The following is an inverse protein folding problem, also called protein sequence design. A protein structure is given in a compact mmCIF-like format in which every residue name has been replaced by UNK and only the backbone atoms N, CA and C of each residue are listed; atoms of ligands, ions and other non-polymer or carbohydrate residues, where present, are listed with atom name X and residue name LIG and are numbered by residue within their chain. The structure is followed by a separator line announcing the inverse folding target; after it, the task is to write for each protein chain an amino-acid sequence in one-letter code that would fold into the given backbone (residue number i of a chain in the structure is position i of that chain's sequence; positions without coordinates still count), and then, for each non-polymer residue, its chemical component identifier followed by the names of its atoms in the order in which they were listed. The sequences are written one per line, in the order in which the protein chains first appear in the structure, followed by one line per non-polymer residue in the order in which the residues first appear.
data_IF_527369710082
#
_entry.id   IF_527369710082
#
_cell.length_a   1.000
_cell.length_b   1.000
_cell.length_c   1.000
_cell.angle_alpha   90.00
_cell.angle_beta   90.00
_cell.angle_gamma   90.00
#
_symmetry.space_group_name_H-M   'P 1'
#
loop_
_entity.id
_entity.type
_entity.pdbx_description
1 polymer ?
#
# COMPACT_ATOMS: atom_id res chain seq x y z
N UNK A 1 19.27 -75.39 -4.50
CA UNK A 1 18.51 -74.66 -4.48
C UNK A 1 18.10 -73.92 -3.04
N UNK A 2 18.76 -74.26 -2.04
CA UNK A 2 18.64 -73.92 -0.83
C UNK A 2 19.50 -72.67 -1.02
N UNK A 3 20.46 -72.62 -1.42
CA UNK A 3 21.37 -71.04 -1.13
C UNK A 3 20.61 -69.95 -2.12
N UNK A 4 20.18 -70.71 -2.96
CA UNK A 4 19.92 -69.39 -3.84
C UNK A 4 18.66 -68.88 -3.49
N UNK A 5 17.83 -69.44 -2.49
CA UNK A 5 16.52 -69.23 -1.79
C UNK A 5 17.12 -68.50 -0.95
N UNK A 6 18.48 -68.47 0.23
CA UNK A 6 18.52 -67.76 1.45
C UNK A 6 19.35 -66.73 0.74
N UNK A 7 19.75 -66.30 -0.37
CA UNK A 7 20.21 -65.29 -1.33
C UNK A 7 19.08 -64.24 -1.73
N UNK A 8 17.99 -64.85 -2.33
CA UNK A 8 16.90 -64.22 -2.40
C UNK A 8 16.57 -63.23 -0.85
N UNK A 9 15.81 -64.60 -0.25
CA UNK A 9 15.61 -63.54 1.16
C UNK A 9 16.45 -62.53 1.62
N UNK A 10 18.14 -62.51 1.45
CA UNK A 10 18.94 -61.78 2.01
C UNK A 10 19.01 -60.31 1.14
N UNK A 11 18.57 -60.93 -0.13
CA UNK A 11 19.06 -59.24 -0.63
C UNK A 11 17.25 -59.06 -0.34
N UNK A 12 16.14 -59.42 -0.42
CA UNK A 12 14.92 -58.95 -0.02
C UNK A 12 15.41 -57.88 1.74
N UNK A 13 15.19 -58.76 2.14
CA UNK A 13 15.83 -57.79 3.13
C UNK A 13 16.62 -56.74 3.65
N UNK A 14 17.71 -56.71 2.91
CA UNK A 14 18.57 -55.57 2.59
C UNK A 14 17.58 -54.17 1.99
N UNK A 15 16.51 -54.70 0.46
CA UNK A 15 15.96 -53.76 0.24
C UNK A 15 14.95 -53.32 0.69
N UNK A 16 14.32 -53.79 1.61
CA UNK A 16 13.38 -53.31 2.71
C UNK A 16 13.68 -52.68 3.99
N UNK A 17 15.50 -52.69 4.21
CA UNK A 17 15.96 -51.96 5.35
C UNK A 17 16.53 -50.58 4.99
N UNK A 18 16.75 -50.56 3.15
CA UNK A 18 17.04 -49.25 2.50
C UNK A 18 15.53 -48.68 2.47
N UNK A 19 14.46 -49.50 2.31
CA UNK A 19 13.19 -48.32 1.86
C UNK A 19 12.48 -47.80 3.71
N UNK A 20 13.05 -48.15 4.20
CA UNK A 20 12.47 -48.20 5.81
C UNK A 20 13.58 -46.94 6.60
N UNK A 21 14.86 -46.48 6.25
CA UNK A 21 15.64 -45.47 6.18
C UNK A 21 15.43 -44.57 5.30
N UNK A 22 14.47 -44.60 4.26
CA UNK A 22 14.27 -43.44 3.39
C UNK A 22 13.30 -42.40 4.05
N UNK A 23 12.29 -42.81 4.85
CA UNK A 23 11.91 -42.05 5.15
C UNK A 23 11.93 -41.34 6.74
N UNK A 24 12.72 -41.26 7.00
CA UNK A 24 13.61 -40.66 8.42
C UNK A 24 14.44 -39.70 7.74
N UNK A 25 15.09 -39.59 6.77
CA UNK A 25 16.42 -38.86 5.98
C UNK A 25 15.51 -37.59 5.46
N UNK A 26 14.11 -38.24 5.01
CA UNK A 26 13.27 -37.07 3.77
C UNK A 26 11.85 -35.99 4.64
N UNK A 27 12.32 -36.76 5.82
CA UNK A 27 11.42 -36.02 7.08
C UNK A 27 12.63 -34.88 7.82
N UNK A 28 14.17 -34.90 7.70
CA UNK A 28 14.60 -34.48 8.55
C UNK A 28 15.28 -33.63 7.26
N UNK A 29 15.47 -33.68 6.21
CA UNK A 29 15.78 -33.39 4.99
C UNK A 29 14.48 -32.08 4.83
N UNK A 30 12.86 -32.30 4.62
CA UNK A 30 11.72 -31.72 5.15
C UNK A 30 12.37 -30.65 6.44
N UNK A 31 12.21 -31.02 7.19
CA UNK A 31 12.60 -30.16 8.47
C UNK A 31 13.59 -29.58 8.80
N UNK A 32 14.67 -29.87 7.80
CA UNK A 32 15.87 -28.39 7.65
C UNK A 32 15.59 -27.85 6.71
N UNK A 33 14.63 -27.79 5.51
CA UNK A 33 14.38 -26.71 4.29
C UNK A 33 12.82 -26.07 4.49
N UNK A 34 11.98 -26.74 5.14
CA UNK A 34 10.52 -26.55 5.26
C UNK A 34 10.34 -26.20 6.20
N UNK A 35 10.77 -26.47 7.58
CA UNK A 35 10.86 -25.62 9.02
C UNK A 35 11.22 -24.62 9.06
N UNK A 36 11.53 -23.46 8.15
CA UNK A 36 10.81 -22.24 8.74
C UNK A 36 9.93 -21.81 9.99
N UNK A 37 10.32 -22.22 10.82
CA UNK A 37 9.72 -21.92 12.16
C UNK A 37 8.69 -20.97 11.83
N UNK A 38 7.32 -21.38 12.00
CA UNK A 38 6.30 -21.01 11.42
C UNK A 38 6.48 -20.21 12.78
N UNK A 39 6.67 -18.91 12.40
CA UNK A 39 6.48 -17.96 13.23
C UNK A 39 5.03 -17.63 14.24
N UNK A 40 4.84 -18.19 15.35
CA UNK A 40 3.62 -18.03 15.95
C UNK A 40 2.97 -16.47 16.24
N UNK A 41 3.27 -15.75 16.24
CA UNK A 41 3.15 -14.42 16.43
C UNK A 41 2.37 -14.35 15.67
N UNK A 42 0.93 -13.20 16.28
CA UNK A 42 -0.30 -12.97 15.97
C UNK A 42 0.12 -12.02 14.44
N UNK A 43 -0.40 -12.11 13.70
CA UNK A 43 -0.30 -11.21 12.57
C UNK A 43 -1.31 -10.18 12.41
N UNK A 44 -0.66 -8.36 12.02
CA UNK A 44 -1.48 -7.42 11.57
C UNK A 44 -1.66 -7.37 10.56
N UNK A 45 -2.23 -7.36 9.72
CA UNK A 45 -3.14 -7.31 8.07
C UNK A 45 -2.87 -5.33 8.06
N UNK A 46 -1.96 -4.94 6.89
CA UNK A 46 -2.36 -3.66 6.69
C UNK A 46 -2.84 -3.80 5.23
N UNK A 47 -3.91 -3.29 4.73
CA UNK A 47 -3.76 -3.44 3.40
C UNK A 47 -3.16 -2.25 2.75
N UNK A 48 -2.77 -2.57 1.35
CA UNK A 48 -2.33 -1.32 0.80
C UNK A 48 -3.20 -1.66 -0.76
N UNK A 49 -3.81 -0.30 -1.27
CA UNK A 49 -4.67 -0.03 -2.31
C UNK A 49 -4.16 0.83 -3.19
N UNK A 50 -3.36 -0.04 -4.30
CA UNK A 50 -2.48 0.85 -5.28
C UNK A 50 -2.55 0.44 -6.58
N UNK A 51 -2.20 1.74 -7.50
CA UNK A 51 -2.38 1.46 -9.09
C UNK A 51 -0.83 0.35 -9.09
N UNK A 52 -1.04 -0.19 -8.89
CA UNK A 52 0.43 -1.29 -9.06
C UNK A 52 0.58 -1.76 -10.59
N UNK A 53 -0.53 -1.86 -11.48
CA UNK A 53 -0.60 -1.72 -12.76
C UNK A 53 -1.41 -0.31 -13.05
N UNK A 54 -0.82 -0.38 -15.20
CA UNK A 54 -1.81 0.77 -15.20
C UNK A 54 -0.59 1.80 -15.19
N UNK A 55 -1.29 3.29 -15.86
CA UNK A 55 -0.87 4.45 -16.18
C UNK A 55 -0.50 5.40 -15.56
N UNK A 56 -0.70 5.01 -13.78
CA UNK A 56 -0.31 5.84 -12.92
C UNK A 56 0.86 4.77 -11.99
N UNK A 57 1.21 3.68 -11.88
CA UNK A 57 1.76 2.31 -11.94
C UNK A 57 3.19 2.92 -11.76
N UNK A 58 3.73 3.78 -12.50
CA UNK A 58 5.18 4.55 -12.41
C UNK A 58 5.37 5.24 -11.11
N UNK A 59 4.25 6.31 -11.02
CA UNK A 59 4.48 7.23 -9.72
C UNK A 59 3.80 6.28 -8.58
N UNK A 60 2.90 5.21 -8.48
CA UNK A 60 2.73 4.49 -7.35
C UNK A 60 3.24 3.91 -7.12
N UNK A 61 4.37 3.56 -7.89
CA UNK A 61 5.70 2.47 -7.05
C UNK A 61 6.61 3.25 -6.14
N UNK A 62 6.85 4.54 -6.37
CA UNK A 62 7.63 5.62 -5.11
C UNK A 62 6.55 5.32 -3.79
N UNK A 63 5.50 5.21 -3.97
CA UNK A 63 4.34 4.76 -2.23
C UNK A 63 4.64 3.71 -1.93
N UNK A 64 4.04 2.48 -2.75
CA UNK A 64 4.94 1.13 -2.44
C UNK A 64 6.16 1.02 -1.71
N UNK A 65 7.34 1.45 -2.62
CA UNK A 65 8.65 1.20 -2.22
C UNK A 65 8.58 1.79 -0.66
N UNK A 66 8.22 3.03 -0.39
CA UNK A 66 8.18 3.60 0.78
C UNK A 66 7.18 2.69 1.75
N UNK A 67 5.96 2.26 1.52
CA UNK A 67 5.32 1.11 2.36
C UNK A 67 6.19 0.07 3.04
N UNK A 68 7.09 -0.78 1.42
CA UNK A 68 7.65 -2.04 2.10
C UNK A 68 8.90 -2.00 2.66
N UNK A 69 9.63 -0.40 2.14
CA UNK A 69 10.70 0.22 3.30
C UNK A 69 10.41 -0.23 4.71
N UNK A 70 9.14 0.50 5.64
CA UNK A 70 8.85 1.17 6.28
C UNK A 70 8.20 -0.55 6.92
N UNK A 71 7.57 -0.57 6.57
CA UNK A 71 7.38 -2.39 6.70
C UNK A 71 8.63 -3.56 7.08
N UNK A 72 9.56 -3.09 6.05
CA UNK A 72 11.14 -3.86 6.70
C UNK A 72 11.81 -3.10 7.73
N UNK A 73 12.11 -2.13 7.90
CA UNK A 73 12.79 -1.42 9.01
C UNK A 73 11.48 -1.36 10.26
N UNK A 74 10.28 -1.84 10.06
CA UNK A 74 9.99 -1.76 11.35
C UNK A 74 8.93 -3.23 11.30
N UNK A 75 8.86 -4.57 10.80
CA UNK A 75 8.50 -5.78 10.74
C UNK A 75 7.39 -5.99 11.57
N UNK A 76 7.22 -5.29 12.82
CA UNK A 76 6.43 -6.15 13.66
C UNK A 76 5.86 -4.68 14.67
N UNK A 77 4.95 -4.36 15.30
CA UNK A 77 4.32 -3.52 15.86
C UNK A 77 3.23 -4.25 17.39
N UNK A 78 3.67 -4.30 18.67
CA UNK A 78 2.95 -4.73 19.96
C UNK A 78 3.44 -6.32 19.90
N UNK A 79 4.51 -6.50 19.18
CA UNK A 79 4.93 -8.37 19.16
C UNK A 79 4.52 -9.06 18.34
N UNK A 80 3.69 -8.53 17.46
CA UNK A 80 2.95 -9.07 15.78
C UNK A 80 3.29 -8.26 14.89
N UNK A 81 3.53 -9.63 13.89
CA UNK A 81 4.08 -9.30 12.42
C UNK A 81 2.90 -8.52 12.29
N UNK A 82 4.00 -7.20 11.15
CA UNK A 82 2.97 -6.78 10.25
C UNK A 82 3.21 -7.36 8.66
N UNK A 83 1.62 -7.77 8.37
CA UNK A 83 1.84 -8.42 6.75
C UNK A 83 1.21 -7.37 6.38
N UNK A 84 1.58 -6.99 4.73
CA UNK A 84 1.26 -6.06 3.54
C UNK A 84 0.24 -6.70 3.08
N UNK A 85 -0.93 -6.65 2.50
CA UNK A 85 -1.95 -7.10 1.71
C UNK A 85 -2.33 -5.65 0.50
N UNK A 86 -1.62 -6.32 -0.56
CA UNK A 86 -1.98 -5.45 -1.74
C UNK A 86 -2.69 -5.62 -2.67
N UNK A 87 -3.74 -4.71 -3.15
CA UNK A 87 -5.01 -5.09 -3.76
C UNK A 87 -4.56 -3.65 -4.72
N UNK A 88 -4.61 -4.37 -6.06
CA UNK A 88 -4.48 -3.63 -7.71
C UNK A 88 -5.53 -2.91 -7.99
N UNK A 89 -5.69 -1.14 -8.33
CA UNK A 89 -6.94 -0.84 -8.78
C UNK A 89 -6.57 -0.77 -10.15
N UNK A 90 -5.51 -1.08 -10.46
CA UNK A 90 -4.98 -0.86 -12.64
C UNK A 90 -5.14 0.60 -13.41
N UNK A 91 -4.97 1.22 -12.03
CA UNK A 91 -5.18 3.14 -12.27
C UNK A 91 -6.30 3.16 -13.18
N UNK A 92 -7.87 2.21 -12.84
CA UNK A 92 -8.83 2.56 -13.36
C UNK A 92 -10.08 2.53 -12.35
N UNK A 93 -10.88 3.84 -12.40
CA UNK A 93 -12.16 4.06 -10.95
C UNK A 93 -13.20 2.59 -11.10
N UNK A 94 -13.30 2.21 -12.55
CA UNK A 94 -14.80 1.09 -12.05
C UNK A 94 -13.50 0.24 -11.33
N UNK A 95 -12.04 -0.55 -11.62
CA UNK A 95 -11.93 -1.57 -10.81
C UNK A 95 -11.22 -1.11 -9.09
N UNK A 96 -11.33 0.00 -9.23
CA UNK A 96 -10.82 0.73 -7.26
C UNK A 96 -12.08 -0.07 -6.82
N UNK A 97 -13.04 -0.08 -7.03
CA UNK A 97 -14.53 -0.45 -5.98
C UNK A 97 -14.30 -2.03 -5.97
N UNK A 98 -14.60 -2.54 -6.91
CA UNK A 98 -13.77 -4.36 -6.69
C UNK A 98 -12.35 -4.21 -5.71
N UNK A 99 -11.96 -3.66 -6.33
CA UNK A 99 -10.17 -3.87 -5.67
C UNK A 99 -10.42 -3.62 -3.77
N UNK A 100 -11.06 -2.81 -3.36
CA UNK A 100 -11.06 -1.81 -1.97
C UNK A 100 -12.30 -3.14 -1.19
N UNK A 101 -12.82 -3.51 -1.91
CA UNK A 101 -13.79 -4.21 -1.72
C UNK A 101 -13.00 -6.12 -0.78
N UNK A 102 -12.14 -6.15 -2.43
CA UNK A 102 -11.42 -6.94 -2.10
C UNK A 102 -10.48 -7.24 -1.14
N UNK A 103 -9.82 -6.30 -1.03
CA UNK A 103 -9.27 -5.65 0.10
C UNK A 103 -9.76 -5.50 1.92
N UNK A 104 -10.90 -5.39 1.63
CA UNK A 104 -11.61 -5.40 2.80
C UNK A 104 -12.07 -6.70 3.40
N UNK A 105 -12.04 -7.64 2.47
CA UNK A 105 -12.99 -8.99 2.76
C UNK A 105 -11.87 -9.71 3.02
N UNK A 106 -10.24 -8.93 2.88
CA UNK A 106 -9.16 -10.15 4.24
C UNK A 106 -9.12 -9.24 5.35
N UNK A 107 -9.55 -8.52 5.65
CA UNK A 107 -10.01 -7.73 7.38
C UNK A 107 -8.54 -7.37 7.37
N UNK A 108 -7.91 -6.15 7.13
CA UNK A 108 -6.47 -5.32 7.19
C UNK A 108 -7.52 -4.75 8.53
N UNK A 109 -6.47 -4.16 9.22
CA UNK A 109 -6.55 -3.35 10.68
C UNK A 109 -6.58 -1.83 9.54
N UNK A 110 -5.94 -1.28 9.03
CA UNK A 110 -5.88 -0.59 8.47
C UNK A 110 -5.27 -0.58 6.65
N UNK A 111 -5.62 0.58 5.91
CA UNK A 111 -5.57 0.66 4.44
C UNK A 111 -4.32 1.98 4.62
N UNK A 112 -3.73 1.56 3.54
CA UNK A 112 -2.74 2.86 3.02
C UNK A 112 -2.92 2.98 1.76
N UNK A 113 -2.90 4.27 1.10
CA UNK A 113 -2.95 4.17 -0.52
C UNK A 113 -4.54 4.90 -0.08
N UNK A 114 -5.17 5.66 -1.74
CA UNK A 114 -3.94 5.35 -3.18
C UNK A 114 -3.79 6.05 -3.70
N UNK A 115 -2.70 6.43 -4.37
CA UNK A 115 -2.37 7.03 -5.04
C UNK A 115 -3.11 7.87 -6.08
N UNK A 116 -2.82 8.94 -6.45
CA UNK A 116 -4.33 9.51 -7.11
C UNK A 116 -5.56 9.28 -6.81
N UNK A 117 -6.06 11.41 -6.22
CA UNK A 117 -7.22 11.27 -5.32
C UNK A 117 -8.16 10.70 -6.01
N UNK A 118 -8.52 10.64 -6.89
CA UNK A 118 -9.81 9.42 -7.80
C UNK A 118 -10.17 8.26 -7.66
N UNK A 119 -9.13 7.80 -7.25
CA UNK A 119 -9.38 6.16 -7.08
C UNK A 119 -9.56 6.42 -5.26
N UNK A 120 -9.11 7.04 -4.44
CA UNK A 120 -9.53 6.98 -3.03
C UNK A 120 -10.62 7.46 -3.34
N UNK A 121 -11.27 8.92 -3.75
CA UNK A 121 -12.88 9.24 -3.24
C UNK A 121 -13.58 8.21 -3.74
N UNK A 122 -13.51 7.43 -4.70
CA UNK A 122 -14.15 6.28 -5.15
C UNK A 122 -14.21 4.85 -4.00
N UNK A 123 -12.60 4.83 -3.54
CA UNK A 123 -12.76 3.92 -2.15
C UNK A 123 -13.31 4.07 -0.93
N UNK A 124 -13.31 5.86 -0.65
CA UNK A 124 -13.66 6.38 0.65
C UNK A 124 -15.08 5.86 1.38
N UNK A 125 -15.88 5.88 0.28
CA UNK A 125 -17.20 5.41 0.89
C UNK A 125 -17.34 4.02 1.56
N UNK A 126 -17.02 2.99 0.87
CA UNK A 126 -16.38 1.51 0.89
C UNK A 126 -16.35 1.50 2.42
N UNK A 127 -14.67 1.88 2.36
CA UNK A 127 -13.74 2.58 4.08
C UNK A 127 -14.18 3.19 5.05
N UNK A 128 -15.17 3.85 4.86
CA UNK A 128 -16.17 4.73 5.76
C UNK A 128 -17.35 3.38 6.22
N UNK A 129 -18.11 3.14 5.33
CA UNK A 129 -19.35 2.21 5.73
C UNK A 129 -18.64 0.80 6.76
N UNK A 130 -16.89 0.16 6.54
CA UNK A 130 -16.52 -0.75 6.83
C UNK A 130 -15.51 -0.46 8.32
N UNK A 131 -15.61 0.74 8.13
CA UNK A 131 -15.26 1.41 9.32
C UNK A 131 -13.76 1.28 9.99
N UNK A 132 -12.80 0.90 8.53
CA UNK A 132 -11.10 0.36 8.70
C UNK A 132 -10.45 1.62 8.63
N UNK A 133 -9.72 2.49 9.55
CA UNK A 133 -8.35 3.34 8.94
C UNK A 133 -8.30 3.58 7.97
N UNK A 134 -8.15 4.28 7.29
CA UNK A 134 -7.21 5.07 6.03
C UNK A 134 -6.50 5.85 6.26
N UNK A 135 -5.25 6.07 5.49
CA UNK A 135 -4.31 7.03 5.34
C UNK A 135 -3.75 7.13 3.80
N UNK A 136 -4.35 8.51 3.24
CA UNK A 136 -4.08 8.75 1.98
C UNK A 136 -2.45 9.14 1.95
N UNK A 137 -1.78 9.28 1.43
CA UNK A 137 -0.63 9.31 1.39
C UNK A 137 0.15 10.42 0.29
N UNK A 138 -0.54 10.57 -0.56
CA UNK A 138 -0.10 11.45 -1.58
C UNK A 138 -1.22 12.27 -2.46
N UNK A 139 -2.73 12.10 -1.43
CA UNK A 139 -3.64 12.54 -2.34
C UNK A 139 -4.43 14.09 -1.57
N UNK A 140 -3.62 15.09 -2.42
CA UNK A 140 -4.15 16.66 -2.32
C UNK A 140 -5.51 16.82 -2.52
N UNK A 141 -6.63 16.36 -2.81
CA UNK A 141 -7.54 16.73 -3.00
C UNK A 141 -8.47 16.68 -1.67
N UNK A 142 -9.20 18.01 -1.02
CA UNK A 142 -9.78 18.00 0.55
C UNK A 142 -10.89 16.94 0.63
N UNK A 143 -11.33 16.61 -0.89
CA UNK A 143 -12.88 15.87 -0.36
C UNK A 143 -12.53 13.91 -0.34
N UNK A 144 -10.98 13.86 -0.38
CA UNK A 144 -10.71 12.18 -0.01
C UNK A 144 -11.59 12.44 1.86
N UNK A 145 -10.73 13.27 2.44
CA UNK A 145 -11.38 13.21 3.47
C UNK A 145 -12.45 13.93 4.01
N UNK A 146 -12.92 15.06 3.48
CA UNK A 146 -13.87 15.47 3.85
C UNK A 146 -14.99 15.36 5.24
N UNK A 147 -15.59 14.42 4.25
CA UNK A 147 -16.84 14.05 4.81
C UNK A 147 -16.51 12.10 5.96
N UNK A 148 -15.38 11.70 5.50
CA UNK A 148 -15.03 10.65 6.15
C UNK A 148 -14.37 10.65 7.46
N UNK A 149 -14.67 10.33 8.73
CA UNK A 149 -14.28 9.94 9.76
C UNK A 149 -13.36 8.49 9.76
N UNK A 150 -12.68 7.90 8.53
CA UNK A 150 -12.22 6.83 8.96
C UNK A 150 -11.35 6.90 7.58
N UNK A 151 -11.08 7.81 7.00
CA UNK A 151 -10.02 8.36 5.92
C UNK A 151 -8.96 9.41 6.84
N UNK A 152 -8.12 9.26 6.60
CA UNK A 152 -7.44 10.47 7.08
C UNK A 152 -5.91 10.73 5.74
N UNK A 153 -5.39 11.90 6.05
CA UNK A 153 -4.19 12.14 4.85
C UNK A 153 -3.19 12.34 6.02
N UNK A 154 -1.76 12.39 4.79
CA UNK A 154 -0.72 13.04 5.42
C UNK A 154 0.30 14.10 4.61
N UNK A 155 -0.59 14.22 3.57
CA UNK A 155 -0.22 15.52 2.53
C UNK A 155 -0.77 16.80 2.74
N UNK A 156 -0.06 17.26 2.32
CA UNK A 156 -0.92 19.17 2.29
C UNK A 156 -1.71 18.89 1.10
N UNK A 157 -3.15 19.54 1.62
CA UNK A 157 -3.91 20.17 0.24
C UNK A 157 -3.47 21.31 -0.59
N UNK A 158 -3.98 20.90 -1.87
CA UNK A 158 -3.72 22.09 -3.08
C UNK A 158 -3.58 23.83 -2.76
N UNK A 159 -5.28 23.85 -1.85
CA UNK A 159 -5.09 25.12 -1.56
C UNK A 159 -4.18 25.06 -0.22
N UNK A 160 -3.75 25.05 0.40
CA UNK A 160 -2.67 25.28 1.33
C UNK A 160 -1.35 25.20 0.90
N UNK A 161 -1.34 24.87 -0.58
CA UNK A 161 0.47 24.97 -1.23
C UNK A 161 0.20 26.12 -1.82
N UNK A 162 -0.94 26.61 -2.27
CA UNK A 162 -1.39 28.32 -2.93
C UNK A 162 -1.21 29.35 -1.86
N UNK A 163 -1.81 28.69 -0.27
CA UNK A 163 -1.85 29.99 0.43
C UNK A 163 -0.22 30.24 0.78
N UNK A 164 0.64 29.18 0.68
CA UNK A 164 1.85 29.00 1.47
C UNK A 164 2.82 30.17 0.49
N UNK A 165 2.58 29.68 -0.98
CA UNK A 165 3.06 30.07 -1.65
C UNK A 165 3.02 31.94 -2.16
N UNK A 166 1.55 32.41 -1.92
CA UNK A 166 1.06 33.38 -2.04
C UNK A 166 1.83 33.91 -0.71
N UNK A 167 1.62 33.95 0.21
CA UNK A 167 2.54 34.08 1.48
C UNK A 167 4.08 34.25 1.29
N UNK A 168 4.14 33.58 0.93
CA UNK A 168 6.03 33.71 0.22
C UNK A 168 5.99 34.89 -0.47
N UNK A 169 5.63 35.24 -1.45
CA UNK A 169 5.82 36.06 -2.49
C UNK A 169 5.53 37.33 -1.66
N UNK A 170 4.33 37.73 -0.84
CA UNK A 170 4.22 38.79 -0.23
C UNK A 170 4.90 39.38 0.61
N UNK A 171 5.44 37.82 1.61
CA UNK A 171 6.61 38.36 2.60
C UNK A 171 8.26 38.93 1.64
N UNK A 172 8.49 38.91 0.63
CA UNK A 172 9.34 39.63 0.07
C UNK A 172 9.68 40.64 -0.40
N UNK A 173 8.54 41.40 0.29
CA UNK A 173 9.01 43.21 0.82
C UNK A 173 8.60 43.67 -0.64
N UNK A 174 9.33 43.67 -2.12
CA UNK A 174 9.00 44.65 -3.26
C UNK A 174 7.34 44.07 -3.79
N UNK A 175 7.02 45.44 -4.78
CA UNK A 175 5.86 45.50 -5.47
C UNK A 175 5.97 44.61 -6.63
N UNK A 176 5.86 43.59 -6.34
CA UNK A 176 6.09 42.05 -7.66
C UNK A 176 4.66 42.11 -8.08
N UNK A 177 4.67 42.02 -10.02
CA UNK A 177 3.37 41.45 -10.45
C UNK A 177 3.75 40.29 -10.58
N UNK A 178 2.70 39.71 -10.22
CA UNK A 178 2.41 38.20 -10.30
C UNK A 178 1.29 37.58 -11.29
N UNK A 179 2.21 36.75 -12.30
CA UNK A 179 0.95 35.94 -12.76
C UNK A 179 1.07 34.90 -12.78
N UNK A 180 -0.22 34.38 -13.00
CA UNK A 180 -0.71 33.00 -12.87
C UNK A 180 -0.87 32.18 -14.20
N UNK A 181 -0.23 31.23 -14.45
CA UNK A 181 -0.69 30.13 -15.17
C UNK A 181 -0.98 28.40 -15.19
N UNK A 182 -1.67 28.12 -15.72
CA UNK A 182 -1.79 26.87 -14.99
C UNK A 182 -2.57 26.14 -16.27
N UNK A 183 -2.73 24.52 -16.24
CA UNK A 183 -3.74 23.62 -17.28
C UNK A 183 -5.11 24.17 -16.83
N UNK A 184 -5.48 24.09 -18.06
CA UNK A 184 -7.23 23.86 -17.83
C UNK A 184 -7.81 23.03 -17.30
N UNK A 185 -7.52 21.74 -17.27
CA UNK A 185 -8.20 20.86 -16.58
C UNK A 185 -7.25 19.59 -16.15
N UNK A 186 -6.92 20.45 -14.76
CA UNK A 186 -5.89 19.85 -13.84
C UNK A 186 -7.01 20.91 -12.79
N UNK A 187 -7.65 19.74 -11.71
CA UNK A 187 -8.04 20.12 -10.69
C UNK A 187 -7.10 20.68 -9.56
N UNK A 188 -5.82 20.30 -9.47
CA UNK A 188 -4.77 20.69 -8.23
C UNK A 188 -4.43 21.90 -8.69
N UNK A 189 -3.78 21.80 -10.15
CA UNK A 189 -3.11 22.88 -10.24
C UNK A 189 -4.58 24.11 -10.14
N UNK A 190 -5.40 23.72 -10.65
CA UNK A 190 -6.88 24.87 -10.49
C UNK A 190 -7.11 25.42 -9.08
N UNK A 191 -6.65 24.39 -8.02
CA UNK A 191 -7.17 24.73 -6.69
C UNK A 191 -6.19 25.94 -6.28
N UNK A 192 -4.60 24.93 -6.63
CA UNK A 192 -3.55 26.00 -5.85
C UNK A 192 -3.77 27.52 -6.57
N UNK A 193 -3.61 27.33 -7.93
CA UNK A 193 -4.14 28.28 -8.98
C UNK A 193 -5.08 29.64 -7.87
N UNK A 194 -5.77 28.92 -8.03
CA UNK A 194 -7.28 30.07 -7.37
C UNK A 194 -6.73 30.51 -6.03
N UNK A 195 -6.65 29.37 -4.69
CA UNK A 195 -6.18 30.11 -3.48
C UNK A 195 -5.15 30.94 -3.72
N UNK A 196 -4.31 31.07 -4.28
CA UNK A 196 -2.41 31.97 -4.33
C UNK A 196 -3.48 33.36 -5.39
N UNK A 197 -4.22 33.28 -6.14
CA UNK A 197 -4.67 34.77 -6.54
C UNK A 197 -5.69 35.32 -5.51
N UNK A 198 -6.39 34.44 -4.87
CA UNK A 198 -7.24 35.15 -4.06
C UNK A 198 -6.56 35.61 -2.63
N UNK A 199 -5.88 34.81 -2.36
CA UNK A 199 -4.58 35.71 -1.25
C UNK A 199 -3.74 36.95 -1.53
N UNK A 200 -3.49 37.16 -2.80
CA UNK A 200 -2.38 37.93 -3.43
C UNK A 200 -3.83 39.40 -3.66
N UNK A 201 -4.66 39.04 -4.00
CA UNK A 201 -5.86 40.04 -3.97
C UNK A 201 -6.32 40.45 -2.77
N UNK A 202 -6.45 39.22 -2.34
CA UNK A 202 -6.90 40.36 -0.53
C UNK A 202 -6.07 40.88 0.72
N UNK A 203 -5.00 40.97 -0.21
CA UNK A 203 -3.38 41.27 0.68
C UNK A 203 -3.00 43.00 0.04
N UNK A 204 -3.24 42.62 -1.46
CA UNK A 204 -2.35 44.18 -2.32
C UNK A 204 -3.77 44.79 -3.05
N UNK A 205 -4.95 43.95 -2.64
CA UNK A 205 -6.00 44.65 -3.92
C UNK A 205 -5.79 44.47 -5.19
N UNK A 206 -6.93 44.75 -6.14
CA UNK A 206 -6.91 44.20 -7.15
C UNK A 206 -6.06 45.32 -8.28
#
# INVERSE_FOLDING_TARGET
MKRLRITIIIAVITVLAITMTGCTTFDNFKAAFIDKSRDTRAVIKIGVLEPVTGVDSPAASEEIRGIQLANKVYPNVNGKIVELVFSDNKSNVNATETAVETLISKEPKMILGSYGSVYSLVAASKIEEAKIPSISITNTNPLVTKNYDYYLRVCYVDANQGDLLAQYVLNDGDEVKTGVMRPEKDDAAIAMATTFANRIRSEKGD
#
